data_IF_580654530852
#
_entry.id   IF_580654530852
#
_cell.length_a   1.000
_cell.length_b   1.000
_cell.length_c   1.000
_cell.angle_alpha   90.00
_cell.angle_beta   90.00
_cell.angle_gamma   90.00
#
_symmetry.space_group_name_H-M   'P 1'
#
loop_
_entity.id
_entity.type
_entity.pdbx_description
1 polymer ?
#
# COMPACT_ATOMS: atom_id res chain seq x y z
N UNK A 1 -41.25 -43.67 -22.53
CA UNK A 1 -42.02 -43.87 -21.74
C UNK A 1 -42.33 -42.59 -20.85
N UNK A 2 -43.69 -42.14 -20.93
CA UNK A 2 -44.63 -40.70 -20.71
C UNK A 2 -43.86 -40.49 -18.87
N UNK A 3 -43.56 -39.01 -18.71
CA UNK A 3 -43.85 -38.56 -17.68
C UNK A 3 -44.92 -37.11 -17.77
N UNK A 4 -45.95 -36.97 -17.46
CA UNK A 4 -46.61 -35.56 -18.12
C UNK A 4 -46.50 -34.61 -17.45
N UNK A 5 -46.82 -33.37 -17.58
CA UNK A 5 -46.94 -32.48 -16.67
C UNK A 5 -48.31 -32.42 -15.57
N UNK A 6 -47.50 -31.79 -14.25
CA UNK A 6 -49.22 -31.61 -13.68
C UNK A 6 -48.89 -30.22 -13.35
N UNK A 7 -50.89 -29.81 -14.30
CA UNK A 7 -51.01 -28.35 -14.04
C UNK A 7 -52.03 -28.50 -12.70
N UNK A 8 -51.97 -27.43 -11.67
CA UNK A 8 -52.68 -27.23 -10.96
C UNK A 8 -53.69 -26.07 -10.84
N UNK A 9 -54.52 -25.90 -11.08
CA UNK A 9 -55.45 -24.38 -11.57
C UNK A 9 -55.75 -24.04 -9.64
N UNK A 10 -55.76 -22.75 -9.40
CA UNK A 10 -56.65 -22.37 -8.33
C UNK A 10 -57.13 -20.75 -8.81
N UNK A 11 -57.96 -21.02 -9.74
CA UNK A 11 -58.46 -19.27 -9.94
C UNK A 11 -59.97 -19.71 -8.72
N UNK A 12 -60.44 -19.04 -8.09
CA UNK A 12 -61.43 -18.30 -7.35
C UNK A 12 -61.89 -17.42 -6.55
N UNK A 13 -62.23 -16.24 -6.62
CA UNK A 13 -62.68 -15.39 -5.87
C UNK A 13 -62.86 -15.24 -4.42
N UNK A 14 -62.78 -13.87 -3.86
CA UNK A 14 -63.69 -13.24 -3.08
C UNK A 14 -63.93 -11.86 -3.77
N UNK A 15 -64.72 -10.91 -3.96
CA UNK A 15 -65.07 -9.66 -3.99
C UNK A 15 -65.26 -9.61 -2.78
N UNK A 16 -65.76 -7.99 -2.15
CA UNK A 16 -65.88 -7.47 -1.37
C UNK A 16 -65.27 -7.22 0.04
N UNK A 17 -64.63 -6.33 0.13
CA UNK A 17 -64.90 -5.05 1.14
C UNK A 17 -63.85 -4.13 1.10
N UNK A 18 -64.18 -3.05 0.75
CA UNK A 18 -63.61 -1.72 0.29
C UNK A 18 -62.93 -1.43 1.73
N UNK A 19 -61.58 -1.51 1.98
CA UNK A 19 -60.64 -0.80 2.25
C UNK A 19 -59.09 -0.59 2.43
N UNK A 20 -58.97 0.17 1.66
CA UNK A 20 -57.73 1.10 0.79
C UNK A 20 -56.60 0.97 2.07
N UNK A 21 -55.70 0.42 2.39
CA UNK A 21 -54.87 0.84 3.08
C UNK A 21 -53.82 1.74 2.49
N UNK A 22 -54.52 3.32 2.89
CA UNK A 22 -53.14 4.74 2.77
C UNK A 22 -51.87 3.98 2.73
N UNK A 23 -51.43 4.17 1.73
CA UNK A 23 -50.04 4.32 1.15
C UNK A 23 -49.30 5.13 1.91
N UNK A 24 -49.09 5.25 3.15
CA UNK A 24 -47.89 6.30 3.76
C UNK A 24 -46.78 6.37 2.85
N UNK A 25 -46.21 6.97 1.89
CA UNK A 25 -45.60 6.56 1.12
C UNK A 25 -44.48 7.82 2.30
N UNK A 26 -43.52 7.36 3.29
CA UNK A 26 -42.65 7.68 3.48
C UNK A 26 -41.72 8.18 2.54
N UNK A 27 -41.98 9.67 2.48
CA UNK A 27 -41.09 10.10 2.05
C UNK A 27 -39.57 10.32 2.77
N UNK A 28 -38.72 9.84 1.97
CA UNK A 28 -37.14 9.81 2.38
C UNK A 28 -36.80 10.82 1.41
N UNK A 29 -36.39 11.62 2.39
CA UNK A 29 -35.96 12.87 1.71
C UNK A 29 -34.57 12.62 1.27
N UNK A 30 -34.80 12.59 -0.19
CA UNK A 30 -33.86 12.92 -0.96
C UNK A 30 -32.36 13.53 -0.52
N UNK A 31 -31.65 12.83 0.29
CA UNK A 31 -30.77 13.13 1.03
C UNK A 31 -29.69 13.68 -0.29
N UNK A 32 -29.86 15.33 -0.57
CA UNK A 32 -28.84 15.77 -1.58
C UNK A 32 -27.40 15.31 -1.38
N UNK A 33 -27.91 14.71 -2.45
CA UNK A 33 -26.61 14.05 -3.15
C UNK A 33 -25.56 15.18 -3.25
N UNK A 34 -24.44 15.51 -2.86
CA UNK A 34 -24.03 16.39 -3.95
C UNK A 34 -23.10 16.22 -4.45
N UNK A 35 -23.27 17.24 -5.96
CA UNK A 35 -23.07 16.64 -7.22
C UNK A 35 -21.70 15.98 -7.20
N UNK A 36 -21.52 14.85 -7.50
CA UNK A 36 -20.56 13.71 -7.60
C UNK A 36 -19.84 14.47 -8.80
N UNK A 37 -18.89 15.38 -8.96
CA UNK A 37 -18.11 16.11 -9.87
C UNK A 37 -17.23 14.48 -10.26
N UNK A 38 -17.13 14.33 -11.80
CA UNK A 38 -16.59 13.13 -12.43
C UNK A 38 -15.43 13.39 -11.60
N UNK A 39 -14.33 11.86 -11.77
CA UNK A 39 -13.26 11.99 -11.18
C UNK A 39 -12.59 12.85 -12.07
N UNK A 40 -11.75 13.94 -11.93
CA UNK A 40 -10.35 14.49 -12.54
C UNK A 40 -9.51 13.66 -13.35
N UNK A 41 -9.42 13.34 -13.98
CA UNK A 41 -8.56 12.18 -15.24
C UNK A 41 -7.15 12.54 -14.41
N UNK A 42 -6.38 12.13 -14.36
CA UNK A 42 -4.99 12.40 -14.61
C UNK A 42 -4.30 13.20 -15.44
N UNK A 43 -3.76 14.41 -15.16
CA UNK A 43 -3.54 15.26 -16.27
C UNK A 43 -2.91 14.60 -17.74
N UNK A 44 -3.12 14.92 -18.71
CA UNK A 44 -2.86 14.25 -20.25
C UNK A 44 -1.49 14.65 -20.36
N UNK A 45 -0.82 16.06 -19.85
CA UNK A 45 0.38 16.56 -19.95
C UNK A 45 1.54 15.96 -19.04
N UNK A 46 1.04 15.74 -17.90
CA UNK A 46 1.84 14.94 -16.97
C UNK A 46 2.14 13.70 -17.19
N UNK A 47 0.97 12.55 -18.07
CA UNK A 47 0.76 11.35 -18.81
C UNK A 47 2.30 11.23 -19.64
N UNK A 48 1.97 12.36 -20.83
CA UNK A 48 2.95 12.50 -21.86
C UNK A 48 4.38 12.75 -21.00
N UNK A 49 4.24 13.36 -20.40
CA UNK A 49 6.06 13.41 -19.69
C UNK A 49 6.24 11.98 -19.15
N UNK A 50 5.40 11.52 -18.40
CA UNK A 50 6.03 10.27 -17.70
C UNK A 50 5.78 9.29 -18.95
N UNK A 51 5.55 9.42 -19.80
CA UNK A 51 5.41 7.99 -21.06
C UNK A 51 7.19 8.25 -21.67
N UNK A 52 7.70 9.31 -21.46
CA UNK A 52 9.26 9.69 -22.22
C UNK A 52 10.39 9.56 -21.34
N UNK A 53 9.82 8.56 -19.96
CA UNK A 53 11.14 8.60 -18.59
C UNK A 53 11.46 9.80 -18.12
N UNK A 54 10.40 10.21 -17.79
CA UNK A 54 10.86 11.64 -16.80
C UNK A 54 10.64 11.42 -15.57
N UNK A 55 11.18 10.51 -15.16
CA UNK A 55 11.34 9.96 -13.34
C UNK A 55 10.34 11.09 -12.41
N UNK A 56 10.28 12.43 -12.42
CA UNK A 56 9.32 13.19 -11.84
C UNK A 56 7.96 13.13 -11.90
N UNK A 57 7.97 13.01 -13.18
CA UNK A 57 6.60 12.77 -13.86
C UNK A 57 6.24 11.65 -13.80
N UNK A 58 6.67 10.80 -13.60
CA UNK A 58 6.10 8.99 -13.33
C UNK A 58 6.08 9.06 -11.77
N UNK A 59 6.96 9.59 -10.89
CA UNK A 59 6.13 9.84 -9.23
C UNK A 59 5.01 10.58 -9.65
N UNK A 60 5.00 11.44 -9.79
CA UNK A 60 3.86 12.52 -9.96
C UNK A 60 2.54 11.78 -10.52
N UNK A 61 2.25 10.99 -11.58
CA UNK A 61 1.58 10.41 -12.30
C UNK A 61 0.68 9.04 -11.06
N UNK A 62 1.91 8.37 -10.73
CA UNK A 62 1.74 7.27 -9.35
C UNK A 62 1.10 7.99 -8.40
N UNK A 63 1.54 8.92 -8.02
CA UNK A 63 0.76 9.57 -6.68
C UNK A 63 -0.68 10.04 -6.77
N UNK A 64 -0.77 10.43 -8.05
CA UNK A 64 -2.32 10.97 -8.89
C UNK A 64 -2.85 9.99 -8.56
N UNK A 65 -2.58 8.70 -8.96
CA UNK A 65 -3.31 7.30 -9.11
C UNK A 65 -3.55 6.92 -8.13
N UNK A 66 -2.50 7.13 -7.05
CA UNK A 66 -2.55 6.29 -5.74
C UNK A 66 -3.66 7.26 -4.82
N UNK A 67 -3.84 8.41 -4.76
CA UNK A 67 -4.61 9.30 -4.14
C UNK A 67 -6.09 9.22 -4.81
N UNK A 68 -6.20 8.72 -5.55
CA UNK A 68 -7.52 8.48 -6.27
C UNK A 68 -8.46 9.50 -6.71
N UNK A 69 -7.24 10.55 -7.25
CA UNK A 69 -7.59 12.13 -7.64
C UNK A 69 -9.17 12.96 -6.25
N UNK A 70 -8.83 12.51 -5.51
CA UNK A 70 -10.27 12.90 -4.50
C UNK A 70 -11.63 12.54 -4.50
N UNK A 71 -11.57 11.74 -5.33
CA UNK A 71 -13.01 11.58 -5.60
C UNK A 71 -13.33 10.03 -4.92
N UNK A 72 -14.62 9.65 -4.27
CA UNK A 72 -14.83 8.79 -3.51
C UNK A 72 -15.10 7.69 -4.81
N UNK A 73 -14.54 6.39 -4.83
CA UNK A 73 -14.24 5.61 -5.77
C UNK A 73 -14.79 3.79 -5.33
N UNK A 74 -15.73 3.52 -5.74
CA UNK A 74 -15.63 1.78 -5.54
C UNK A 74 -14.79 0.90 -5.23
N UNK A 75 -14.46 0.07 -4.51
CA UNK A 75 -13.42 -0.75 -4.44
C UNK A 75 -12.71 -1.03 -5.70
N UNK A 76 -13.36 -1.20 -6.75
CA UNK A 76 -12.82 -2.07 -8.12
C UNK A 76 -12.09 -0.95 -8.66
N UNK A 77 -12.68 0.42 -8.92
CA UNK A 77 -12.04 1.66 -9.45
C UNK A 77 -10.29 1.75 -8.49
N UNK A 78 -10.89 1.61 -7.21
CA UNK A 78 -9.72 1.90 -6.31
C UNK A 78 -8.66 0.98 -6.48
N UNK A 79 -8.66 -0.45 -6.62
CA UNK A 79 -7.54 -1.47 -6.81
C UNK A 79 -7.00 -1.36 -8.68
N UNK A 80 -8.11 -0.43 -9.61
CA UNK A 80 -7.86 -0.16 -10.87
C UNK A 80 -6.66 1.31 -10.82
N UNK A 81 -7.17 1.93 -9.86
CA UNK A 81 -6.09 3.01 -10.00
C UNK A 81 -4.81 2.91 -8.94
N UNK A 82 -4.75 2.19 -8.24
CA UNK A 82 -3.66 1.23 -7.34
C UNK A 82 -2.36 0.31 -8.67
N UNK A 83 -3.13 -0.03 -9.24
CA UNK A 83 -2.57 -1.10 -10.81
C UNK A 83 -1.52 -0.15 -11.42
N UNK A 84 -2.42 1.06 -12.01
CA UNK A 84 -1.74 2.56 -12.43
C UNK A 84 -0.44 2.67 -11.80
N UNK A 85 -1.19 3.36 -10.44
CA UNK A 85 0.35 3.64 -9.57
C UNK A 85 1.47 2.90 -9.56
N UNK A 86 1.26 1.71 -8.97
CA UNK A 86 2.24 0.32 -9.04
C UNK A 86 2.86 0.48 -10.61
N UNK A 87 2.15 0.30 -12.20
CA UNK A 87 2.99 0.44 -12.90
C UNK A 87 4.17 1.78 -12.54
N UNK A 88 3.79 2.91 -12.62
CA UNK A 88 4.31 4.02 -12.88
C UNK A 88 5.34 4.16 -11.59
N UNK A 89 5.49 3.79 -10.63
CA UNK A 89 6.15 3.92 -9.47
C UNK A 89 7.28 2.92 -10.02
N UNK A 90 6.95 1.80 -10.68
CA UNK A 90 7.81 0.79 -10.81
C UNK A 90 8.81 1.00 -11.97
N UNK A 91 8.02 2.08 -12.82
CA UNK A 91 9.17 2.65 -14.12
C UNK A 91 10.35 3.48 -13.09
N UNK A 92 9.96 3.99 -12.34
CA UNK A 92 10.76 5.49 -11.37
C UNK A 92 11.45 4.44 -10.47
N UNK A 93 10.84 3.58 -10.17
CA UNK A 93 12.12 2.88 -8.79
C UNK A 93 13.16 1.82 -10.06
N UNK A 94 12.86 1.10 -10.83
CA UNK A 94 13.86 0.55 -11.81
C UNK A 94 14.74 1.69 -12.33
N UNK A 95 14.28 2.80 -12.38
CA UNK A 95 15.66 4.46 -12.54
C UNK A 95 16.02 4.94 -11.52
N UNK A 96 15.79 4.23 -9.96
CA UNK A 96 16.36 4.24 -9.12
C UNK A 96 15.72 5.13 -8.00
N UNK A 97 14.84 5.52 -8.33
CA UNK A 97 14.08 6.88 -7.83
C UNK A 97 13.83 6.16 -6.48
N UNK A 98 14.14 6.79 -5.10
CA UNK A 98 13.79 6.33 -3.87
C UNK A 98 11.96 6.38 -3.86
N UNK A 99 11.43 7.20 -3.61
CA UNK A 99 10.18 7.33 -3.06
C UNK A 99 9.62 6.23 -3.40
N UNK A 100 9.79 6.23 -4.74
CA UNK A 100 8.94 5.02 -6.05
C UNK A 100 9.37 3.71 -5.58
N UNK A 101 10.62 3.44 -4.85
CA UNK A 101 11.01 2.35 -4.52
C UNK A 101 10.36 2.02 -2.95
N UNK A 102 10.36 2.68 -2.35
CA UNK A 102 9.54 2.53 -1.10
C UNK A 102 8.05 2.57 -1.29
N UNK A 103 7.55 3.24 -2.01
CA UNK A 103 6.12 3.71 -2.49
C UNK A 103 5.25 1.50 -3.40
N UNK A 104 6.46 1.67 -3.85
CA UNK A 104 6.49 -0.13 -4.80
C UNK A 104 6.46 -1.24 -3.59
N UNK A 105 7.28 -0.97 -2.64
CA UNK A 105 7.00 -2.36 -1.67
C UNK A 105 5.94 -2.27 -0.85
N UNK A 106 5.28 -0.57 -0.22
CA UNK A 106 4.40 -0.47 0.43
C UNK A 106 3.34 -1.33 -0.56
N UNK A 107 3.10 -1.19 -1.76
CA UNK A 107 1.63 -1.49 -2.46
C UNK A 107 2.30 -3.37 -2.31
N UNK A 108 3.45 -3.61 -2.86
CA UNK A 108 3.44 -5.64 -2.54
C UNK A 108 3.13 -5.81 -1.17
N UNK A 109 3.74 -4.61 -0.08
CA UNK A 109 3.26 -5.24 1.50
C UNK A 109 1.84 -5.38 1.81
N UNK A 110 0.74 -4.32 1.16
CA UNK A 110 -0.66 -4.35 1.42
C UNK A 110 -1.31 -4.81 0.24
N UNK A 111 -0.93 -5.39 -0.78
CA UNK A 111 -1.57 -6.25 -2.05
C UNK A 111 -2.63 -4.87 -2.63
N UNK A 112 -2.03 -4.26 -2.46
CA UNK A 112 -3.01 -2.96 -2.92
C UNK A 112 -2.39 -2.46 -4.80
N UNK A 113 -3.54 -2.59 -5.67
CA UNK A 113 -2.79 -2.93 -6.69
C UNK A 113 -2.01 -4.23 -7.78
N UNK A 114 -1.70 -4.56 -7.07
CA UNK A 114 -0.40 -5.82 -7.27
C UNK A 114 -1.34 -6.69 -6.37
N UNK A 115 -0.60 -8.33 -6.40
CA UNK A 115 -0.74 -9.17 -5.76
C UNK A 115 0.01 -8.93 -4.21
N UNK A 116 -0.44 -9.31 -3.26
CA UNK A 116 0.10 -8.95 -1.95
C UNK A 116 1.47 -10.12 -2.02
N UNK A 117 3.01 -9.44 -2.15
CA UNK A 117 4.34 -10.19 -2.31
C UNK A 117 5.25 -9.81 -0.95
N UNK A 118 5.20 -9.95 0.08
CA UNK A 118 6.38 -9.28 0.76
C UNK A 118 7.49 -9.65 0.29
N UNK A 119 8.21 -10.81 -0.34
CA UNK A 119 9.60 -11.22 -0.76
C UNK A 119 9.59 -10.37 -1.71
N UNK A 120 8.83 -9.45 -2.34
CA UNK A 120 9.02 -8.10 -3.43
C UNK A 120 8.91 -7.08 -2.74
N UNK A 121 8.33 -7.04 -1.73
CA UNK A 121 8.42 -5.52 -0.91
C UNK A 121 9.99 -5.56 0.07
N UNK A 122 10.01 -6.79 0.59
CA UNK A 122 11.60 -6.67 1.07
C UNK A 122 12.66 -6.07 0.17
N UNK A 123 12.50 -6.66 -1.44
CA UNK A 123 13.56 -6.28 -2.31
C UNK A 123 13.37 -4.68 -3.17
N UNK A 124 12.29 -4.26 -2.57
CA UNK A 124 12.32 -2.81 -2.72
C UNK A 124 12.97 -1.92 -1.63
N UNK A 125 12.61 -2.39 -0.26
CA UNK A 125 12.68 -1.63 0.45
C UNK A 125 14.44 -1.85 1.05
N UNK A 126 15.04 -3.20 0.28
CA UNK A 126 16.50 -3.07 0.03
C UNK A 126 17.33 -1.86 -0.27
N UNK A 127 16.62 -2.21 -1.93
CA UNK A 127 17.41 -1.32 -2.48
C UNK A 127 17.02 0.22 -2.19
N UNK A 128 16.28 0.66 -1.64
CA UNK A 128 15.87 2.16 -0.97
C UNK A 128 17.01 2.32 0.67
N UNK A 129 16.88 1.00 1.30
CA UNK A 129 17.64 1.01 2.63
C UNK A 129 19.11 1.32 2.07
N UNK A 130 19.96 0.13 0.82
CA UNK A 130 20.91 0.48 0.69
C UNK A 130 21.21 1.66 -0.06
N UNK A 131 20.88 2.49 -0.25
CA UNK A 131 20.81 4.58 -0.36
C UNK A 131 20.61 5.02 0.53
N UNK A 132 20.28 4.75 2.03
CA UNK A 132 20.50 5.44 2.73
C UNK A 132 19.36 6.15 3.34
N UNK A 133 17.91 5.09 3.09
CA UNK A 133 16.63 5.85 3.55
C UNK A 133 16.02 5.20 4.66
N UNK A 134 16.51 5.98 5.37
CA UNK A 134 15.96 5.45 7.15
C UNK A 134 14.17 5.27 7.03
N UNK A 135 13.56 5.19 6.20
CA UNK A 135 12.00 4.57 7.03
C UNK A 135 12.15 3.38 5.80
N UNK A 136 12.81 3.16 5.12
CA UNK A 136 12.90 1.79 4.07
C UNK A 136 14.28 0.73 5.03
N UNK A 137 15.00 1.60 5.13
CA UNK A 137 16.27 0.78 6.80
C UNK A 137 15.03 0.43 8.14
N UNK A 138 14.17 0.82 8.60
CA UNK A 138 13.17 0.97 9.31
C UNK A 138 13.01 -0.19 9.14
N UNK A 139 11.78 -0.12 8.27
CA UNK A 139 10.98 -0.97 7.61
C UNK A 139 11.71 -2.69 7.28
N UNK A 140 12.66 -2.28 6.81
CA UNK A 140 13.92 -4.18 6.46
C UNK A 140 14.07 -4.47 7.78
N UNK A 141 14.42 -3.65 8.67
CA UNK A 141 14.48 -3.80 10.00
C UNK A 141 13.24 -4.74 10.40
N UNK A 142 12.39 -3.97 10.53
CA UNK A 142 10.99 -4.79 11.29
C UNK A 142 10.56 -5.95 10.65
N UNK A 143 11.01 -6.58 8.70
CA UNK A 143 10.71 -7.50 8.29
C UNK A 143 11.70 -8.66 8.85
N UNK A 144 12.63 -8.03 8.86
CA UNK A 144 13.41 -9.18 9.46
C UNK A 144 13.53 -9.65 10.49
N UNK A 145 12.66 -8.66 11.53
CA UNK A 145 12.87 -9.21 13.06
C UNK A 145 11.36 -10.34 12.98
N UNK A 146 10.82 -9.96 12.11
CA UNK A 146 9.40 -11.17 12.24
C UNK A 146 9.59 -12.28 11.20
N UNK A 147 10.10 -12.16 10.29
CA UNK A 147 10.69 -13.24 9.55
C UNK A 147 9.77 -13.19 8.12
N UNK A 148 8.89 -11.77 7.48
CA UNK A 148 7.96 -11.49 6.66
C UNK A 148 8.66 -11.24 5.77
N UNK A 149 9.01 -11.90 4.32
CA UNK A 149 9.11 -12.03 2.96
C UNK A 149 10.93 -12.50 3.33
N UNK A 150 11.40 -13.04 4.32
CA UNK A 150 12.62 -13.24 4.40
C UNK A 150 12.44 -13.90 5.57
N UNK A 151 13.30 -14.65 5.83
CA UNK A 151 14.28 -15.35 7.13
C UNK A 151 14.06 -14.97 8.01
N UNK A 152 13.88 -14.96 9.42
CA UNK A 152 13.47 -14.62 10.29
C UNK A 152 15.51 -14.31 10.63
N UNK A 153 16.05 -13.10 10.90
CA UNK A 153 17.46 -12.74 11.49
C UNK A 153 17.28 -11.20 12.33
N UNK A 154 17.59 -11.94 13.39
CA UNK A 154 17.54 -10.75 14.45
C UNK A 154 19.05 -9.79 14.53
N UNK A 155 20.36 -10.13 13.86
CA UNK A 155 21.58 -9.63 13.74
C UNK A 155 20.86 -8.75 12.46
N UNK A 156 20.31 -8.67 11.10
CA UNK A 156 20.19 -8.39 10.20
C UNK A 156 19.35 -7.22 10.73
N UNK A 157 18.16 -7.65 11.12
CA UNK A 157 17.39 -6.57 12.01
C UNK A 157 17.92 -5.68 12.77
N UNK A 158 18.85 -5.65 13.92
CA UNK A 158 19.62 -4.91 14.69
C UNK A 158 20.67 -3.95 13.53
N UNK A 159 21.00 -4.76 12.77
CA UNK A 159 21.82 -4.03 11.53
C UNK A 159 20.78 -2.41 10.96
N UNK A 160 19.31 -3.39 10.64
CA UNK A 160 19.33 -2.45 9.43
C UNK A 160 18.05 -1.44 10.29
N UNK A 161 17.80 -1.62 11.55
CA UNK A 161 17.05 -0.48 12.65
C UNK A 161 18.30 0.36 13.79
N UNK A 162 19.50 0.10 13.30
CA UNK A 162 21.12 0.68 13.73
C UNK A 162 20.69 1.90 12.96
N UNK A 163 21.27 1.53 11.80
CA UNK A 163 21.17 2.74 10.22
C UNK A 163 19.63 3.41 10.41
N UNK A 164 18.77 3.12 10.34
CA UNK A 164 17.74 3.46 10.65
C UNK A 164 17.68 4.82 12.00
N UNK A 165 18.02 4.25 13.49
CA UNK A 165 17.95 5.07 14.46
C UNK A 165 19.14 6.24 14.43
N UNK A 166 20.35 5.84 13.44
CA UNK A 166 21.06 6.99 13.45
C UNK A 166 21.03 8.26 12.21
N UNK A 167 19.17 8.20 11.83
CA UNK A 167 18.81 9.32 10.91
C UNK A 167 18.24 10.15 11.82
N UNK A 168 18.34 11.78 12.16
CA UNK A 168 17.80 12.48 12.63
C UNK A 168 16.26 12.36 11.68
N UNK A 169 15.32 12.34 12.84
CA UNK A 169 14.04 12.86 12.15
C UNK A 169 13.18 11.77 13.57
N UNK A 170 11.84 12.47 12.61
CA UNK A 170 10.39 11.96 13.64
C UNK A 170 10.23 10.72 14.23
N UNK A 171 10.77 9.36 13.62
CA UNK A 171 10.58 8.30 13.68
C UNK A 171 11.73 8.10 14.41
N UNK A 172 12.66 8.64 14.58
CA UNK A 172 14.20 8.18 15.55
C UNK A 172 13.98 7.50 16.96
N UNK A 173 12.94 8.12 17.26
CA UNK A 173 12.93 7.62 19.33
C UNK A 173 12.32 5.89 18.55
N UNK A 174 10.94 5.44 17.59
CA UNK A 174 10.67 4.61 17.40
C UNK A 174 11.57 3.38 16.81
N UNK A 175 13.00 3.92 15.77
CA UNK A 175 13.72 3.20 15.54
C UNK A 175 15.09 2.52 16.76
N UNK A 176 14.71 3.53 17.52
CA UNK A 176 15.85 3.36 19.13
C UNK A 176 15.34 2.08 19.68
N UNK A 177 13.91 2.33 19.99
CA UNK A 177 12.94 1.25 20.56
C UNK A 177 12.84 -0.09 20.03
N UNK A 178 12.74 -0.35 18.81
CA UNK A 178 12.69 -1.46 17.81
C UNK A 178 13.89 -2.02 18.26
N UNK A 179 15.03 -1.08 17.94
CA UNK A 179 16.51 -1.83 17.52
C UNK A 179 16.64 -2.46 19.10
N UNK A 180 16.14 -1.61 19.75
CA UNK A 180 16.17 -2.30 21.55
C UNK A 180 15.85 -3.40 22.01
N UNK A 181 14.43 -3.89 21.46
CA UNK A 181 14.05 -4.99 21.66
C UNK A 181 14.39 -5.69 20.56
N UNK A 182 14.75 -5.83 20.00
CA UNK A 182 15.47 -6.76 18.65
C UNK A 182 17.16 -7.31 19.35
N UNK A 183 17.47 -6.35 19.83
CA UNK A 183 18.97 -6.61 20.95
C UNK A 183 18.75 -7.29 21.92
N UNK A 184 17.76 -7.73 22.38
CA UNK A 184 17.39 -8.74 23.73
C UNK A 184 17.63 -10.39 22.69
N UNK A 185 17.36 -10.69 21.63
CA UNK A 185 17.50 -11.65 20.67
C UNK A 185 19.20 -11.76 20.60
N UNK A 186 20.32 -11.26 20.80
CA UNK A 186 21.40 -11.28 20.05
C UNK A 186 22.37 -10.99 21.56
N UNK A 187 23.22 -12.14 21.19
CA UNK A 187 24.71 -11.66 22.37
C UNK A 187 25.45 -10.31 22.33
N UNK A 188 25.74 -10.07 23.68
CA UNK A 188 26.38 -8.39 23.23
C UNK A 188 27.95 -8.64 22.17
N UNK A 189 28.22 -9.52 22.00
CA UNK A 189 29.19 -9.51 21.52
C UNK A 189 28.89 -9.52 19.56
N UNK A 190 27.71 -10.17 19.25
CA UNK A 190 26.97 -10.02 18.01
C UNK A 190 26.56 -8.29 17.74
N UNK A 191 25.90 -7.62 18.89
CA UNK A 191 25.58 -6.28 19.03
C UNK A 191 26.96 -5.40 18.62
N UNK A 192 27.96 -6.23 19.12
CA UNK A 192 29.03 -5.34 18.95
C UNK A 192 29.69 -5.30 17.06
N UNK A 193 29.60 -6.65 16.79
CA UNK A 193 30.42 -6.53 15.78
C UNK A 193 28.85 -6.10 14.71
N UNK A 194 27.82 -5.68 14.75
CA UNK A 194 26.80 -5.28 14.05
C UNK A 194 27.05 -3.52 14.38
N UNK A 195 27.48 -2.74 15.29
CA UNK A 195 27.60 -2.03 15.70
C UNK A 195 29.08 -1.53 14.33
N UNK A 196 29.96 -1.89 14.38
CA UNK A 196 31.40 -2.08 13.52
C UNK A 196 31.00 -2.10 12.04
N UNK A 197 29.80 -2.73 11.84
CA UNK A 197 29.33 -3.05 10.14
C UNK A 197 28.52 -1.29 9.98
N UNK A 198 27.57 -1.15 11.08
CA UNK A 198 27.21 0.25 10.99
C UNK A 198 28.16 1.35 11.05
N UNK A 199 28.99 1.58 11.57
CA UNK A 199 30.29 2.47 11.55
C UNK A 199 30.63 2.59 10.28
N UNK A 200 31.24 1.05 9.22
CA UNK A 200 31.91 0.99 8.17
C UNK A 200 30.75 1.64 7.09
N UNK A 201 29.64 1.20 7.18
CA UNK A 201 28.51 1.80 6.22
C UNK A 201 28.77 2.74 6.10
N UNK A 202 28.27 3.91 7.45
CA UNK A 202 28.25 5.10 7.54
C UNK A 202 29.04 5.75 7.07
N UNK A 203 30.58 5.43 7.09
CA UNK A 203 32.17 5.90 7.04
C UNK A 203 32.06 5.87 5.10
N UNK A 204 30.86 4.89 4.70
CA UNK A 204 30.96 4.85 3.00
C UNK A 204 29.96 5.65 2.41
N UNK A 205 28.78 5.89 3.05
CA UNK A 205 27.87 6.79 2.58
C UNK A 205 27.55 8.16 3.80
N UNK A 206 28.78 8.91 3.43
CA UNK A 206 28.35 10.16 4.30
C UNK A 206 27.32 10.86 4.15
N UNK A 207 26.56 11.56 4.81
CA UNK A 207 25.48 12.22 4.73
C UNK A 207 25.60 13.41 4.72
N UNK A 208 24.65 14.32 3.78
CA UNK A 208 25.58 15.67 3.42
C UNK A 208 25.07 16.46 4.78
#
# INVERSE_FOLDING_TARGET
MNLRPVRSKFLFLCLLTGLLPALVSVLIPARAQAPVTPPTPVDPALLAKATTGDVAAEVQAADAYAAGNGTPRDARQRAADYAQAALWYRNAADQGNIPAQIHLAELYRDGRGVPRDMEQAVTWYRKAADKGDAGAQGSLGLLYSVGMGVQQDYIEAYYWLSLAAAAKGPNQAKYMANRQSVGEHITTDQQAAVEDRVAAWQAAHPRP
#
